data_IF_306311328402
#
_entry.id   IF_306311328402
#
_cell.length_a   1.000
_cell.length_b   1.000
_cell.length_c   1.000
_cell.angle_alpha   90.00
_cell.angle_beta   90.00
_cell.angle_gamma   90.00
#
_symmetry.space_group_name_H-M   'P 1'
#
loop_
_entity.id
_entity.type
_entity.pdbx_description
1 polymer ?
#
# COMPACT_ATOMS: atom_id res chain seq x y z
N UNK A 1 -28.54 -54.51 -55.92
CA UNK A 1 -27.33 -53.58 -55.13
C UNK A 1 -27.70 -52.22 -54.95
N UNK A 2 -28.40 -51.59 -55.47
CA UNK A 2 -28.85 -50.37 -55.77
C UNK A 2 -29.46 -49.60 -54.60
N UNK A 3 -29.92 -50.56 -53.68
CA UNK A 3 -30.73 -50.40 -52.33
C UNK A 3 -29.59 -49.44 -51.30
N UNK A 4 -28.50 -50.35 -51.15
CA UNK A 4 -27.72 -49.93 -50.43
C UNK A 4 -27.00 -48.53 -50.19
N UNK A 5 -26.83 -48.75 -51.69
CA UNK A 5 -26.02 -47.11 -52.25
C UNK A 5 -26.85 -46.08 -51.76
N UNK A 6 -28.33 -45.97 -52.37
CA UNK A 6 -29.12 -45.31 -51.71
C UNK A 6 -29.11 -45.07 -50.54
N UNK A 7 -29.46 -45.34 -49.59
CA UNK A 7 -29.21 -45.32 -48.13
C UNK A 7 -27.76 -44.73 -47.20
N UNK A 8 -26.74 -45.45 -47.93
CA UNK A 8 -25.13 -44.43 -47.81
C UNK A 8 -25.22 -43.09 -47.91
N UNK A 9 -25.93 -42.83 -49.10
CA UNK A 9 -26.09 -42.06 -50.03
C UNK A 9 -27.14 -40.66 -48.95
N UNK A 10 -27.95 -41.00 -48.08
CA UNK A 10 -29.15 -40.31 -47.49
C UNK A 10 -28.36 -40.31 -46.21
N UNK A 11 -27.53 -40.92 -45.72
CA UNK A 11 -26.49 -40.76 -44.19
C UNK A 11 -25.69 -40.10 -44.52
N UNK A 12 -24.47 -39.88 -45.81
CA UNK A 12 -24.12 -38.72 -45.66
C UNK A 12 -24.64 -37.25 -46.08
N UNK A 13 -26.00 -37.03 -46.64
CA UNK A 13 -26.37 -35.92 -46.65
C UNK A 13 -26.96 -35.51 -45.58
N UNK A 14 -27.53 -36.58 -44.34
CA UNK A 14 -28.17 -36.55 -43.32
C UNK A 14 -26.53 -35.64 -42.27
N UNK A 15 -25.74 -36.31 -41.93
CA UNK A 15 -24.38 -35.80 -41.52
C UNK A 15 -24.16 -34.65 -42.19
N UNK A 16 -24.16 -34.33 -43.40
CA UNK A 16 -23.59 -32.93 -43.74
C UNK A 16 -24.69 -31.66 -43.91
N UNK A 17 -25.68 -32.38 -43.62
CA UNK A 17 -27.25 -30.99 -42.82
C UNK A 17 -26.66 -30.56 -41.45
N UNK A 18 -26.87 -31.66 -40.65
CA UNK A 18 -26.28 -31.39 -39.03
C UNK A 18 -25.05 -31.26 -39.02
N UNK A 19 -23.89 -31.04 -39.31
CA UNK A 19 -22.79 -30.49 -39.44
C UNK A 19 -23.14 -29.06 -40.46
N UNK A 20 -23.82 -28.79 -41.07
CA UNK A 20 -23.98 -27.37 -41.73
C UNK A 20 -24.97 -26.49 -40.41
N UNK A 21 -25.82 -27.15 -39.78
CA UNK A 21 -26.55 -26.58 -38.85
C UNK A 21 -26.08 -26.43 -37.83
N UNK A 22 -24.93 -27.24 -37.16
CA UNK A 22 -23.86 -27.18 -36.11
C UNK A 22 -22.91 -26.17 -35.97
N UNK A 23 -22.48 -25.57 -37.74
CA UNK A 23 -21.65 -24.55 -37.88
C UNK A 23 -22.65 -23.08 -37.82
N UNK A 24 -23.47 -23.53 -38.41
CA UNK A 24 -24.42 -21.88 -38.58
C UNK A 24 -24.90 -21.58 -37.40
N UNK A 25 -25.36 -22.40 -36.47
CA UNK A 25 -25.33 -22.00 -34.77
C UNK A 25 -24.23 -21.34 -34.31
N UNK A 26 -23.28 -22.05 -34.51
CA UNK A 26 -21.72 -21.83 -33.91
C UNK A 26 -21.30 -20.25 -34.10
N UNK A 27 -21.54 -20.07 -35.64
CA UNK A 27 -21.51 -18.62 -36.39
C UNK A 27 -21.96 -17.56 -35.68
N UNK A 28 -23.54 -17.78 -35.24
CA UNK A 28 -24.73 -16.95 -34.66
C UNK A 28 -24.23 -16.56 -33.54
N UNK A 29 -23.76 -17.82 -32.83
CA UNK A 29 -23.37 -17.55 -31.23
C UNK A 29 -22.23 -16.31 -31.35
N UNK A 30 -21.23 -16.70 -32.33
CA UNK A 30 -20.19 -15.78 -32.51
C UNK A 30 -20.18 -14.38 -33.15
N UNK A 31 -21.14 -14.00 -33.78
CA UNK A 31 -21.90 -13.00 -34.14
C UNK A 31 -22.52 -11.96 -32.92
N UNK A 32 -23.15 -13.04 -32.55
CA UNK A 32 -24.12 -12.67 -30.86
C UNK A 32 -23.01 -11.85 -29.97
N UNK A 33 -21.94 -12.86 -29.61
CA UNK A 33 -20.90 -12.47 -28.57
C UNK A 33 -19.73 -11.69 -28.61
N UNK A 34 -19.76 -11.27 -30.42
CA UNK A 34 -18.67 -10.69 -30.62
C UNK A 34 -17.17 -11.25 -30.58
N UNK A 35 -17.40 -12.74 -30.25
CA UNK A 35 -16.02 -13.58 -30.31
C UNK A 35 -15.99 -14.84 -30.92
N UNK A 36 -14.73 -14.69 -30.84
CA UNK A 36 -14.13 -15.64 -31.87
C UNK A 36 -14.23 -17.24 -31.20
N UNK A 37 -13.87 -17.00 -30.05
CA UNK A 37 -13.99 -18.40 -29.51
C UNK A 37 -15.05 -17.78 -28.27
N UNK A 38 -16.11 -18.92 -28.39
CA UNK A 38 -17.30 -18.53 -27.09
C UNK A 38 -17.03 -19.91 -25.99
N UNK A 39 -16.82 -21.04 -26.74
CA UNK A 39 -16.83 -22.46 -26.07
C UNK A 39 -15.27 -22.50 -25.63
N UNK A 40 -14.71 -23.24 -24.25
CA UNK A 40 -13.57 -24.19 -24.58
C UNK A 40 -12.93 -24.90 -25.63
N UNK A 41 -14.08 -25.36 -25.71
CA UNK A 41 -13.89 -26.21 -27.22
C UNK A 41 -13.15 -25.80 -28.35
N UNK A 42 -13.89 -24.02 -28.66
CA UNK A 42 -13.95 -24.17 -29.85
C UNK A 42 -12.11 -23.69 -30.42
N UNK A 43 -11.20 -23.16 -29.35
CA UNK A 43 -9.83 -23.12 -29.54
C UNK A 43 -9.42 -23.35 -28.52
N UNK A 44 -9.16 -24.58 -27.66
CA UNK A 44 -8.70 -24.39 -26.12
C UNK A 44 -7.74 -23.53 -25.95
N UNK A 45 -6.40 -23.51 -26.68
CA UNK A 45 -5.77 -22.73 -26.44
C UNK A 45 -5.45 -21.26 -26.43
N UNK A 46 -6.04 -20.49 -27.39
CA UNK A 46 -7.00 -19.20 -27.40
C UNK A 46 -7.26 -18.88 -26.22
N UNK A 47 -8.51 -19.44 -25.98
CA UNK A 47 -9.38 -19.06 -24.94
C UNK A 47 -8.81 -19.06 -23.46
N UNK A 48 -7.63 -20.46 -23.05
CA UNK A 48 -6.81 -20.16 -22.04
C UNK A 48 -5.98 -18.91 -21.96
N UNK A 49 -5.19 -18.89 -23.31
CA UNK A 49 -4.80 -17.65 -22.80
C UNK A 49 -5.46 -15.90 -22.69
N UNK A 50 -6.70 -16.04 -23.54
CA UNK A 50 -7.54 -15.05 -22.91
C UNK A 50 -8.10 -14.86 -21.64
N UNK A 51 -8.59 -16.14 -21.18
CA UNK A 51 -8.55 -16.03 -19.89
C UNK A 51 -7.59 -15.74 -19.10
N UNK A 52 -6.14 -15.87 -19.33
CA UNK A 52 -4.83 -15.49 -18.42
C UNK A 52 -4.61 -14.16 -18.53
N UNK A 53 -5.35 -13.60 -19.29
CA UNK A 53 -5.16 -12.33 -20.10
C UNK A 53 -5.86 -11.21 -19.14
N UNK A 54 -6.83 -11.70 -19.30
CA UNK A 54 -8.29 -11.41 -18.27
C UNK A 54 -7.61 -10.92 -17.11
N UNK A 55 -7.47 -12.44 -16.50
CA UNK A 55 -6.80 -12.43 -15.25
C UNK A 55 -5.81 -11.63 -14.54
N UNK A 56 -4.73 -11.37 -15.39
CA UNK A 56 -3.68 -10.50 -15.16
C UNK A 56 -4.49 -9.18 -15.49
N UNK A 57 -5.18 -8.77 -16.16
CA UNK A 57 -5.84 -7.66 -16.36
C UNK A 57 -6.41 -7.27 -14.86
N UNK A 58 -7.12 -8.30 -14.73
CA UNK A 58 -7.97 -7.91 -13.37
C UNK A 58 -6.78 -7.71 -11.85
N UNK A 59 -6.04 -8.86 -11.93
CA UNK A 59 -4.93 -8.79 -10.97
C UNK A 59 -4.02 -7.19 -11.26
N UNK A 60 -3.96 -6.89 -12.53
CA UNK A 60 -3.20 -5.84 -12.60
C UNK A 60 -3.97 -4.15 -11.79
N UNK A 61 -5.39 -4.03 -12.37
CA UNK A 61 -6.33 -3.12 -11.91
C UNK A 61 -6.15 -3.66 -10.58
N UNK A 62 -6.51 -4.72 -9.49
CA UNK A 62 -6.32 -4.50 -8.18
C UNK A 62 -5.21 -3.66 -7.66
N UNK A 63 -4.10 -4.13 -8.64
CA UNK A 63 -2.58 -3.75 -7.79
C UNK A 63 -2.82 -2.40 -7.58
N UNK A 64 -3.45 -1.38 -9.03
CA UNK A 64 -3.14 -0.26 -9.08
C UNK A 64 -3.92 0.45 -7.64
N UNK A 65 -5.08 -0.49 -7.07
CA UNK A 65 -5.78 0.68 -6.49
C UNK A 65 -5.12 0.36 -5.34
N UNK A 66 -4.24 -1.05 -5.29
CA UNK A 66 -3.46 -1.37 -3.78
C UNK A 66 -2.58 -0.25 -3.33
N UNK A 67 -1.72 0.29 -4.84
CA UNK A 67 -0.53 1.03 -4.99
C UNK A 67 -1.32 3.05 -4.62
N UNK A 68 -2.31 2.99 -4.99
CA UNK A 68 -3.07 4.14 -4.91
C UNK A 68 -3.27 4.48 -3.17
N UNK A 69 -3.90 3.27 -2.32
CA UNK A 69 -4.03 2.96 -1.43
C UNK A 69 -2.75 3.08 -0.42
N UNK A 70 -1.69 2.83 -1.11
CA UNK A 70 -0.46 3.04 -0.15
C UNK A 70 0.38 4.22 -0.57
N UNK A 71 -0.20 4.94 -1.32
CA UNK A 71 0.05 6.71 -1.79
C UNK A 71 -0.40 7.36 -0.49
N UNK A 72 -1.79 6.85 -0.31
CA UNK A 72 -2.42 8.20 0.91
C UNK A 72 -2.13 7.33 2.33
N UNK A 73 -1.59 6.06 2.57
CA UNK A 73 -0.74 5.83 3.69
C UNK A 73 0.55 6.56 4.14
N UNK A 74 1.64 7.21 2.38
CA UNK A 74 2.77 7.32 2.77
C UNK A 74 2.04 9.03 2.79
N UNK A 75 1.20 9.62 2.59
CA UNK A 75 0.74 11.07 2.22
C UNK A 75 0.51 11.29 3.76
N UNK A 76 0.01 10.07 5.22
CA UNK A 76 -0.55 10.41 6.11
C UNK A 76 0.71 10.34 7.14
N UNK A 77 1.97 9.34 6.81
CA UNK A 77 3.31 9.29 7.27
C UNK A 77 3.95 10.50 7.40
N UNK A 78 3.64 11.45 6.01
CA UNK A 78 4.81 12.58 5.80
C UNK A 78 3.87 13.84 6.52
N UNK A 79 2.40 13.73 6.51
CA UNK A 79 2.03 14.90 7.33
C UNK A 79 2.53 14.68 8.94
N UNK A 80 2.42 13.81 9.67
CA UNK A 80 2.46 13.18 10.87
C UNK A 80 3.99 13.87 10.62
N UNK A 81 5.04 13.12 9.84
CA UNK A 81 6.62 13.48 10.06
C UNK A 81 6.65 15.17 10.03
N UNK A 82 6.06 15.36 9.56
CA UNK A 82 5.90 16.80 9.30
C UNK A 82 5.57 17.98 10.90
N UNK A 83 4.72 17.18 11.08
CA UNK A 83 4.32 18.04 12.59
C UNK A 83 4.82 17.54 13.72
N UNK A 84 5.56 16.34 13.43
CA UNK A 84 6.98 16.06 14.62
C UNK A 84 7.79 16.91 14.00
N UNK A 85 8.16 16.81 12.93
CA UNK A 85 9.62 17.90 13.12
C UNK A 85 9.10 19.54 13.63
N UNK A 86 7.69 19.72 13.35
CA UNK A 86 7.46 21.10 13.84
C UNK A 86 7.48 20.96 15.26
N UNK A 87 7.19 20.58 15.92
CA UNK A 87 7.55 19.94 17.35
C UNK A 87 8.97 19.78 17.91
N UNK A 88 9.90 19.29 17.42
CA UNK A 88 11.38 19.12 17.47
C UNK A 88 12.11 20.36 17.23
N UNK A 89 11.46 21.27 16.26
CA UNK A 89 12.28 22.60 16.12
C UNK A 89 11.84 23.57 17.80
N UNK A 90 10.54 23.78 17.75
CA UNK A 90 9.98 24.34 18.98
C UNK A 90 10.90 23.51 20.14
N UNK A 91 10.74 22.41 20.63
CA UNK A 91 11.70 21.73 21.67
C UNK A 91 13.27 22.20 21.45
N UNK A 92 13.96 22.33 20.31
CA UNK A 92 15.07 23.18 20.10
C UNK A 92 15.21 24.67 20.44
N UNK A 93 14.18 25.09 20.11
CA UNK A 93 13.93 26.65 20.34
C UNK A 93 14.23 27.21 22.11
N UNK A 94 13.33 26.27 23.03
CA UNK A 94 12.76 26.23 24.02
C UNK A 94 14.09 25.15 24.84
N UNK A 95 14.80 24.31 24.47
CA UNK A 95 16.06 24.12 25.05
C UNK A 95 17.11 25.69 24.77
N UNK A 96 17.70 26.10 23.94
CA UNK A 96 17.92 26.68 23.42
C UNK A 96 17.85 28.54 24.28
N UNK A 97 16.73 28.81 24.82
CA UNK A 97 15.98 29.70 25.68
C UNK A 97 16.32 29.26 27.02
N UNK A 98 16.36 27.86 27.83
CA UNK A 98 16.95 27.19 28.45
C UNK A 98 18.26 27.50 29.20
N UNK A 99 18.61 27.37 28.41
CA UNK A 99 20.62 27.43 28.19
C UNK A 99 20.90 28.85 28.58
N UNK A 100 19.78 29.98 28.72
CA UNK A 100 20.44 31.00 28.69
C UNK A 100 20.78 31.53 30.36
N UNK A 101 22.08 31.87 30.29
CA UNK A 101 22.37 31.99 31.77
C UNK A 101 21.51 33.52 32.65
N UNK A 102 20.86 34.11 31.51
CA UNK A 102 19.59 34.85 32.30
C UNK A 102 18.78 35.15 32.75
N UNK A 103 18.17 33.58 32.62
CA UNK A 103 17.14 33.15 32.78
C UNK A 103 16.81 32.49 34.26
N UNK A 104 15.87 33.12 35.10
CA UNK A 104 15.68 32.87 36.63
C UNK A 104 15.64 30.81 36.54
N UNK A 105 15.97 30.63 37.88
CA UNK A 105 15.38 28.98 37.79
C UNK A 105 13.88 28.62 37.60
N UNK A 106 13.31 30.14 38.40
CA UNK A 106 11.80 29.37 38.35
C UNK A 106 11.16 29.57 36.63
N UNK A 107 12.01 30.70 35.57
CA UNK A 107 12.02 30.53 34.24
C UNK A 107 12.25 29.21 33.63
N UNK A 108 13.18 28.87 34.12
CA UNK A 108 13.86 27.28 33.41
C UNK A 108 12.65 26.32 33.62
N UNK A 109 12.21 26.17 34.61
CA UNK A 109 11.14 25.27 35.18
C UNK A 109 10.23 25.25 34.46
N UNK A 110 9.64 26.71 33.93
CA UNK A 110 8.96 27.02 32.81
C UNK A 110 8.63 26.26 31.80
N UNK A 111 10.11 26.60 31.08
CA UNK A 111 10.20 26.22 29.92
C UNK A 111 10.63 24.68 30.08
N UNK A 112 10.92 24.52 30.97
CA UNK A 112 10.79 23.01 31.20
C UNK A 112 9.51 21.82 30.89
N UNK A 113 8.56 22.69 31.43
CA UNK A 113 6.95 22.28 31.75
C UNK A 113 6.34 22.51 30.12
N UNK A 114 6.86 23.48 29.72
CA UNK A 114 6.42 23.43 28.31
C UNK A 114 7.19 22.80 26.95
N UNK A 115 8.28 22.15 26.89
CA UNK A 115 9.27 21.11 26.65
C UNK A 115 8.62 19.90 26.88
N UNK A 116 8.28 19.47 27.95
CA UNK A 116 7.12 18.29 28.54
C UNK A 116 6.04 18.10 27.66
N UNK A 117 5.26 19.16 27.77
CA UNK A 117 3.62 18.87 27.15
C UNK A 117 3.99 18.72 25.45
N UNK A 118 4.86 19.31 24.84
CA UNK A 118 5.27 19.22 23.50
C UNK A 118 5.98 17.59 23.13
N UNK A 119 6.72 17.27 24.35
CA UNK A 119 6.96 15.66 24.21
C UNK A 119 5.83 14.64 24.05
N UNK A 120 5.16 14.95 25.23
CA UNK A 120 3.61 14.40 25.04
C UNK A 120 2.79 14.50 24.22
N UNK A 121 2.68 15.50 23.42
CA UNK A 121 2.12 15.25 22.17
C UNK A 121 3.03 14.89 20.72
N UNK A 122 4.12 14.68 20.92
CA UNK A 122 4.96 14.13 20.15
C UNK A 122 4.78 12.64 20.52
N UNK A 123 4.76 12.01 21.17
CA UNK A 123 4.69 10.84 21.98
C UNK A 123 2.68 10.19 21.29
N UNK A 124 1.91 11.31 21.69
CA UNK A 124 0.47 11.10 21.23
C UNK A 124 0.77 11.19 19.25
N UNK A 125 0.98 11.77 18.63
CA UNK A 125 0.91 11.42 17.00
C UNK A 125 1.42 10.46 16.77
N UNK A 126 2.57 9.93 17.58
CA UNK A 126 3.27 8.79 17.33
C UNK A 126 2.62 7.90 17.48
N UNK A 127 1.85 7.47 18.72
CA UNK A 127 1.26 6.76 19.20
C UNK A 127 -0.26 6.49 18.32
N UNK A 128 -0.88 7.28 17.83
CA UNK A 128 -1.98 7.61 16.89
C UNK A 128 -1.82 7.66 15.80
N UNK A 129 -0.38 7.80 15.01
CA UNK A 129 -0.40 7.63 13.26
C UNK A 129 -0.63 6.07 13.59
N UNK A 130 -1.73 5.70 12.89
CA UNK A 130 -2.06 4.35 12.58
C UNK A 130 -2.95 4.18 11.15
N UNK A 131 -2.60 3.11 10.37
CA UNK A 131 -3.44 2.96 9.11
C UNK A 131 -4.00 1.45 9.87
N UNK A 132 -5.67 1.34 9.99
CA UNK A 132 -6.66 0.28 10.36
C UNK A 132 -5.65 0.14 11.97
N UNK A 133 -5.79 -1.07 12.09
CA UNK A 133 -5.20 -1.48 13.22
C UNK A 133 -3.38 -1.49 12.90
N UNK A 134 -2.41 -1.18 12.12
CA UNK A 134 -1.35 -1.04 11.81
C UNK A 134 -0.61 0.34 12.21
N UNK A 135 0.41 0.16 13.54
CA UNK A 135 1.09 1.71 13.71
C UNK A 135 2.23 1.58 12.34
N UNK A 136 2.04 2.74 11.95
CA UNK A 136 3.30 3.76 11.06
C UNK A 136 4.06 3.90 11.28
N UNK A 137 4.56 4.08 12.90
CA UNK A 137 5.67 4.41 13.63
C UNK A 137 6.49 3.02 14.40
N UNK A 138 7.28 2.37 13.77
CA UNK A 138 7.50 1.13 14.79
C UNK A 138 8.27 -0.35 14.11
N UNK A 139 8.52 0.32 12.73
CA UNK A 139 9.40 -0.28 11.96
C UNK A 139 8.38 -1.65 11.36
N UNK A 140 7.79 -1.40 10.92
CA UNK A 140 6.44 -2.72 10.42
C UNK A 140 6.79 -2.63 8.91
N UNK A 141 7.17 -3.18 8.36
CA UNK A 141 7.27 -4.14 7.13
C UNK A 141 5.70 -4.60 6.03
N UNK A 142 5.20 -3.70 5.44
CA UNK A 142 3.70 -3.82 4.99
C UNK A 142 4.12 -4.25 3.25
N UNK A 143 3.58 -5.72 2.48
CA UNK A 143 3.25 -5.76 1.93
C UNK A 143 2.31 -5.67 1.01
N UNK A 144 2.80 -4.61 -0.10
CA UNK A 144 1.95 -4.39 -1.39
C UNK A 144 2.00 -4.87 -2.47
N UNK A 145 0.99 -6.05 -2.71
CA UNK A 145 0.49 -6.65 -4.37
C UNK A 145 0.04 -5.43 -5.03
N UNK A 146 1.19 -5.66 -6.29
CA UNK A 146 0.83 -5.11 -7.55
C UNK A 146 0.37 -6.11 -8.32
N UNK A 147 -0.81 -6.36 -8.57
CA UNK A 147 -0.80 -7.75 -9.63
C UNK A 147 -0.14 -8.95 -9.28
N UNK A 148 1.05 -9.48 -10.69
CA UNK A 148 1.56 -10.20 -10.22
C UNK A 148 2.50 -10.24 -9.35
N UNK A 149 2.91 -9.20 -8.63
CA UNK A 149 4.37 -9.15 -8.05
C UNK A 149 4.17 -7.94 -6.89
N UNK A 150 5.36 -8.56 -5.69
CA UNK A 150 4.78 -7.70 -4.32
C UNK A 150 5.90 -6.71 -4.41
N UNK A 151 5.49 -5.61 -3.50
CA UNK A 151 7.03 -4.97 -3.06
C UNK A 151 6.63 -4.85 -1.37
N UNK A 152 7.51 -4.71 -1.00
CA UNK A 152 7.57 -4.49 0.94
C UNK A 152 7.99 -2.96 0.55
N UNK A 153 7.12 -2.20 1.63
CA UNK A 153 7.20 -0.97 2.01
C UNK A 153 7.28 -1.26 3.50
N UNK A 154 8.47 -0.32 3.73
CA UNK A 154 8.63 -0.01 5.02
C UNK A 154 8.16 0.89 5.70
N UNK A 155 7.46 0.66 6.95
CA UNK A 155 6.85 2.07 7.36
C UNK A 155 7.57 2.51 8.31
N UNK A 156 8.49 3.15 8.91
CA UNK A 156 9.09 3.79 10.42
C UNK A 156 10.49 2.99 10.52
N UNK A 157 11.52 3.73 11.13
CA UNK A 157 12.75 3.43 11.54
C UNK A 157 11.90 2.75 12.69
N UNK A 158 12.98 1.66 13.03
CA UNK A 158 13.18 1.21 14.70
C UNK A 158 13.67 2.65 15.45
N UNK A 159 13.08 3.48 15.66
CA UNK A 159 14.16 4.20 15.92
C UNK A 159 13.64 4.74 17.05
N UNK A 160 14.90 4.47 18.24
CA UNK A 160 15.03 4.58 19.90
C UNK A 160 13.28 6.04 19.66
N UNK A 161 12.75 5.46 20.92
CA UNK A 161 12.07 6.35 21.95
C UNK A 161 12.94 7.68 22.08
N UNK A 162 13.07 8.56 21.65
CA UNK A 162 13.49 10.21 22.01
C UNK A 162 13.34 10.12 23.81
N UNK A 163 13.61 9.37 24.63
CA UNK A 163 13.51 9.64 26.11
C UNK A 163 14.02 10.99 26.48
N UNK A 164 13.73 12.24 26.55
CA UNK A 164 13.93 13.46 26.72
C UNK A 164 13.45 13.39 28.35
N UNK A 165 14.68 13.51 29.18
CA UNK A 165 15.11 13.72 30.39
C UNK A 165 14.51 15.25 30.47
N UNK A 166 13.87 15.68 30.99
CA UNK A 166 13.52 17.29 31.47
C UNK A 166 14.57 17.57 32.91
N UNK A 167 14.53 16.29 33.57
CA UNK A 167 15.68 16.62 34.47
C UNK A 167 17.07 17.53 34.06
N UNK A 168 17.25 17.42 32.82
CA UNK A 168 18.86 18.00 32.71
C UNK A 168 18.40 18.93 32.65
N UNK A 169 17.67 19.62 32.24
CA UNK A 169 17.13 21.00 31.28
C UNK A 169 17.06 21.94 33.06
N UNK A 170 16.96 21.21 34.24
CA UNK A 170 16.70 22.23 35.35
C UNK A 170 18.55 22.26 36.27
N UNK A 171 19.23 20.66 35.59
CA UNK A 171 20.68 20.89 36.63
C UNK A 171 21.76 21.41 35.97
N UNK A 172 21.48 22.29 34.31
CA UNK A 172 22.70 22.74 33.94
C UNK A 172 23.66 21.94 33.08
N UNK A 173 23.19 20.51 32.91
CA UNK A 173 24.35 19.61 32.81
C UNK A 173 23.89 19.57 31.05
N UNK A 174 24.12 20.23 30.35
CA UNK A 174 24.12 19.90 28.89
C UNK A 174 25.14 19.11 28.45
N UNK A 175 24.69 17.83 28.30
CA UNK A 175 26.34 16.69 28.06
C UNK A 175 25.72 16.32 26.61
N UNK A 176 25.52 17.04 25.88
CA UNK A 176 25.33 17.00 24.16
C UNK A 176 24.25 15.81 23.93
N UNK A 177 23.36 14.93 24.98
CA UNK A 177 22.62 14.29 24.74
C UNK A 177 21.56 14.44 23.46
N UNK A 178 21.09 15.64 23.82
CA UNK A 178 19.74 15.94 22.62
C UNK A 178 20.52 15.74 21.61
N UNK A 179 21.69 16.42 21.28
CA UNK A 179 21.91 16.41 20.15
C UNK A 179 22.36 14.90 19.11
N UNK A 180 22.56 13.95 20.06
CA UNK A 180 22.90 12.43 19.37
C UNK A 180 21.20 11.71 19.53
N UNK A 181 20.23 12.46 20.21
CA UNK A 181 19.20 11.98 19.77
C UNK A 181 18.61 12.41 18.65
N UNK A 182 18.54 13.70 18.44
CA UNK A 182 18.18 14.06 17.08
C UNK A 182 18.80 13.71 16.03
N UNK A 183 19.98 13.44 16.10
CA UNK A 183 20.67 12.74 14.92
C UNK A 183 20.42 11.36 14.39
N UNK A 184 19.62 10.76 15.32
CA UNK A 184 19.08 9.70 15.07
C UNK A 184 17.14 9.54 14.16
N UNK A 185 17.06 10.79 14.22
CA UNK A 185 15.87 11.61 13.88
C UNK A 185 15.86 11.51 11.95
N UNK A 186 17.20 11.97 11.32
CA UNK A 186 17.55 12.28 9.79
C UNK A 186 17.93 10.83 9.09
#
# INVERSE_FOLDING_TARGET
MTTISAGSAFYKVQAALDENSANVAKSMERLATGRRGVTAGDRPASTTIAGNTLNNLASVQMGIQNLAEAMQVIEVLNNDIKSLQSIMTRVQELNTLGENGLNSAADKVNIGLEADDLLLEFAAIQSNSKWGATSLFGGVNKTVSFGLNQASIAFGSTTTTATFDSTEMTTGVGDGKIATDLAAVD
#
